data_IF_381463020291
#
_entry.id   IF_381463020291
#
_cell.length_a   1.000
_cell.length_b   1.000
_cell.length_c   1.000
_cell.angle_alpha   90.00
_cell.angle_beta   90.00
_cell.angle_gamma   90.00
#
_symmetry.space_group_name_H-M   'P 1'
#
loop_
_entity.id
_entity.type
_entity.pdbx_description
1 polymer ?
#
# COMPACT_ATOMS: atom_id res chain seq x y z
N UNK A 1 -18.12 12.23 0.47
CA UNK A 1 -17.83 11.60 0.83
C UNK A 1 -16.78 11.39 1.70
N UNK A 2 -16.88 11.05 3.19
CA UNK A 2 -16.02 11.03 4.29
C UNK A 2 -14.32 10.41 4.03
N UNK A 3 -13.25 11.05 3.58
CA UNK A 3 -12.07 10.76 3.82
C UNK A 3 -11.68 10.27 5.37
N UNK A 4 -11.22 8.80 4.91
CA UNK A 4 -10.84 8.30 6.01
C UNK A 4 -9.34 8.98 6.62
N UNK A 5 -8.93 10.43 6.87
CA UNK A 5 -7.50 10.50 6.80
C UNK A 5 -7.08 10.42 7.98
N UNK A 6 -6.24 8.93 7.58
CA UNK A 6 -5.53 8.69 8.80
C UNK A 6 -4.20 9.44 9.03
N UNK A 7 -4.33 10.50 9.89
CA UNK A 7 -3.16 11.56 9.73
C UNK A 7 -1.96 11.00 9.85
N UNK A 8 -1.49 9.70 10.47
CA UNK A 8 -0.21 9.21 10.39
C UNK A 8 0.42 8.76 8.83
N UNK A 9 -0.03 8.35 7.42
CA UNK A 9 0.21 8.00 6.87
C UNK A 9 0.69 9.07 5.81
N UNK A 10 -0.18 10.51 5.76
CA UNK A 10 0.22 11.64 5.16
C UNK A 10 1.59 11.98 5.89
N UNK A 11 2.26 11.89 6.97
CA UNK A 11 3.45 12.61 7.71
C UNK A 11 4.32 11.31 6.89
N UNK A 12 4.21 10.37 6.58
CA UNK A 12 5.30 9.03 6.35
C UNK A 12 6.06 9.28 5.29
N UNK A 13 7.06 9.41 5.64
CA UNK A 13 8.52 9.48 4.28
C UNK A 13 8.30 7.90 4.04
N UNK A 14 7.89 7.87 2.86
CA UNK A 14 7.69 6.23 2.10
C UNK A 14 9.10 6.31 1.11
N UNK A 15 10.08 5.35 1.18
CA UNK A 15 10.83 5.05 -0.04
C UNK A 15 10.26 4.25 -0.90
N UNK A 16 10.37 4.39 -1.73
CA UNK A 16 9.85 3.32 -3.05
C UNK A 16 10.62 1.97 -2.89
N UNK A 17 9.12 0.94 -2.84
CA UNK A 17 9.37 -0.19 -2.91
C UNK A 17 8.94 -1.26 -3.95
N UNK A 18 9.76 -2.28 -3.94
CA UNK A 18 8.91 -3.54 -4.98
C UNK A 18 7.25 -4.27 -4.29
N UNK A 19 7.07 -4.44 -4.79
CA UNK A 19 5.32 -5.20 -4.54
C UNK A 19 5.58 -6.61 -3.29
N UNK A 20 6.77 -7.12 -3.72
CA UNK A 20 7.37 -8.02 -3.16
C UNK A 20 7.17 -7.55 -1.26
N UNK A 21 8.10 -6.79 -0.94
CA UNK A 21 8.30 -5.63 -0.16
C UNK A 21 6.88 -5.69 0.65
N UNK A 22 6.36 -4.65 -0.17
CA UNK A 22 4.93 -4.61 0.32
C UNK A 22 4.02 -5.33 0.81
N UNK A 23 4.06 -6.87 -0.38
CA UNK A 23 3.03 -7.63 0.28
C UNK A 23 3.95 -8.62 1.45
N UNK A 24 5.21 -8.39 1.50
CA UNK A 24 5.72 -8.97 3.12
C UNK A 24 5.33 -8.19 4.41
N UNK A 25 5.52 -6.68 4.22
CA UNK A 25 4.74 -5.79 5.18
C UNK A 25 3.47 -6.13 6.16
N UNK A 26 2.73 -6.42 4.65
CA UNK A 26 1.37 -7.15 4.72
C UNK A 26 1.39 -8.39 5.48
N UNK A 27 2.30 -9.42 5.57
CA UNK A 27 2.08 -10.50 5.94
C UNK A 27 1.66 -11.64 4.74
N UNK A 28 1.28 -10.94 3.59
CA UNK A 28 0.39 -11.75 2.63
C UNK A 28 1.63 -12.58 1.44
N UNK A 29 1.10 -13.01 0.53
CA UNK A 29 1.81 -13.42 -0.84
C UNK A 29 1.43 -12.38 -1.84
N UNK A 30 2.27 -12.21 -2.63
CA UNK A 30 2.34 -11.32 -3.84
C UNK A 30 0.87 -11.06 -4.64
N UNK A 31 0.30 -12.35 -4.68
CA UNK A 31 -1.33 -12.77 -5.62
C UNK A 31 -2.17 -12.28 -4.92
N UNK A 32 -1.95 -12.07 -3.31
CA UNK A 32 -3.50 -11.91 -2.39
C UNK A 32 -3.18 -10.56 -2.64
N UNK A 33 -2.03 -9.88 -2.79
CA UNK A 33 -1.76 -7.91 -2.37
C UNK A 33 -2.23 -7.32 -4.07
N UNK A 34 -1.59 -8.56 -5.29
CA UNK A 34 -2.23 -7.71 -6.91
C UNK A 34 -3.95 -8.14 -6.40
N UNK A 35 -4.45 -9.31 -6.03
CA UNK A 35 -6.18 -9.39 -6.04
C UNK A 35 -6.43 -8.11 -5.25
N UNK A 36 -5.99 -7.57 -4.35
CA UNK A 36 -6.68 -6.90 -3.19
C UNK A 36 -6.79 -5.66 -4.23
N UNK A 37 -5.26 -5.35 -4.97
CA UNK A 37 -5.43 -3.48 -5.97
C UNK A 37 -6.63 -3.52 -6.83
N UNK A 38 -6.76 -4.98 -7.36
CA UNK A 38 -7.43 -5.20 -8.35
C UNK A 38 -9.04 -5.22 -7.78
N UNK A 39 -8.99 -5.40 -6.73
CA UNK A 39 -10.23 -5.54 -6.24
C UNK A 39 -10.60 -4.10 -5.63
N UNK A 40 -9.71 -3.62 -4.94
CA UNK A 40 -9.58 -1.92 -5.20
C UNK A 40 -10.44 -0.89 -6.25
N UNK A 41 -9.91 -1.79 -7.22
CA UNK A 41 -9.36 -0.36 -8.52
C UNK A 41 -8.22 0.64 -8.39
N UNK A 42 -7.32 -0.12 -7.54
CA UNK A 42 -6.44 0.72 -7.79
C UNK A 42 -5.28 0.63 -8.96
N UNK A 43 -5.09 1.52 -10.09
CA UNK A 43 -4.31 1.50 -10.90
C UNK A 43 -2.89 1.82 -10.31
N UNK A 44 -1.82 0.81 -10.38
CA UNK A 44 -0.81 0.58 -9.43
C UNK A 44 -0.33 0.29 -10.92
N UNK A 45 1.29 1.03 -11.07
CA UNK A 45 1.86 0.67 -12.28
C UNK A 45 2.68 -0.81 -11.79
N UNK A 46 2.98 -1.75 -12.52
CA UNK A 46 3.41 -3.17 -12.27
C UNK A 46 5.65 -2.73 -12.21
N UNK A 47 5.73 -3.21 -11.21
CA UNK A 47 6.86 -3.00 -10.71
C UNK A 47 7.48 -2.07 -9.18
N UNK A 48 8.61 -1.18 -9.08
CA UNK A 48 8.98 -0.65 -8.09
C UNK A 48 7.40 0.67 -8.21
N UNK A 49 6.97 0.27 -6.70
CA UNK A 49 5.87 1.31 -6.43
C UNK A 49 6.44 2.33 -5.79
N UNK A 50 5.98 3.50 -6.63
CA UNK A 50 6.60 4.92 -6.09
C UNK A 50 5.69 4.98 -4.49
N UNK A 51 6.36 6.27 -3.54
CA UNK A 51 5.94 6.43 -2.78
C UNK A 51 4.51 7.14 -2.58
N UNK A 52 3.92 7.38 -3.63
CA UNK A 52 2.35 8.20 -4.06
C UNK A 52 1.46 7.16 -3.66
N UNK A 53 1.75 6.14 -4.57
CA UNK A 53 1.00 4.65 -4.72
C UNK A 53 1.45 3.77 -3.27
N UNK A 54 1.97 4.03 -2.73
CA UNK A 54 2.24 3.94 -1.04
C UNK A 54 1.06 4.13 -0.24
N UNK A 55 1.05 5.31 -0.39
CA UNK A 55 0.29 6.01 0.62
C UNK A 55 -1.29 5.65 0.25
N UNK A 56 -1.24 5.47 -1.12
CA UNK A 56 -3.06 5.19 -1.38
C UNK A 56 -3.42 3.79 -1.15
N UNK A 57 -2.08 2.71 -1.17
CA UNK A 57 -2.44 1.21 -0.58
C UNK A 57 -2.63 0.95 0.46
N UNK A 58 -1.67 2.21 1.51
CA UNK A 58 -1.92 2.03 3.21
C UNK A 58 -2.88 2.30 3.44
N UNK A 59 -3.43 3.86 2.67
CA UNK A 59 -4.60 4.30 3.10
C UNK A 59 -6.20 3.11 2.81
N UNK A 60 -6.08 2.49 1.65
CA UNK A 60 -6.92 1.98 1.53
C UNK A 60 -7.41 0.46 2.15
N UNK A 61 -6.12 -0.57 2.34
CA UNK A 61 -5.44 -1.52 2.82
C UNK A 61 -4.77 -1.74 4.61
N UNK A 62 -4.95 -0.32 5.07
CA UNK A 62 -4.58 -0.15 6.80
C UNK A 62 -3.37 -0.26 6.64
N UNK A 63 -2.36 0.47 7.46
CA UNK A 63 -1.08 0.73 7.56
C UNK A 63 -0.55 -1.40 8.03
N UNK A 64 0.53 -1.20 7.09
CA UNK A 64 1.10 -2.74 7.50
C UNK A 64 1.27 -2.82 8.70
N UNK A 65 1.48 -4.43 9.42
CA UNK A 65 1.68 -4.27 10.91
C UNK A 65 3.06 -4.58 10.90
N UNK A 66 3.72 -4.47 9.47
CA UNK A 66 5.49 -4.87 9.90
C UNK A 66 6.02 -3.20 9.71
N UNK A 67 5.35 -2.07 9.91
CA UNK A 67 5.57 -0.82 10.18
C UNK A 67 5.45 0.09 11.02
N UNK A 68 5.19 -1.10 12.16
CA UNK A 68 4.60 -0.88 13.42
C UNK A 68 5.83 -0.60 14.39
#
# INVERSE_FOLDING_TARGET
>A
MAMNINPKIDDLILEPKYRNIVADEYGISLRTLNRWIKKAGLDIPNGLIDPYHLKIIYRAFDIPKHLK
#
